data_IF_916312766744
#
_entry.id   IF_916312766744
#
_cell.length_a   1.000
_cell.length_b   1.000
_cell.length_c   1.000
_cell.angle_alpha   90.00
_cell.angle_beta   90.00
_cell.angle_gamma   90.00
#
_symmetry.space_group_name_H-M   'P 1'
#
loop_
_entity.id
_entity.type
_entity.pdbx_description
1 polymer ?
#
# COMPACT_ATOMS: atom_id res chain seq x y z
N UNK A 1 15.85 16.59 9.23
CA UNK A 1 14.61 16.60 9.98
C UNK A 1 15.17 15.90 10.85
N UNK A 2 14.93 16.13 12.24
CA UNK A 2 15.15 15.60 13.49
C UNK A 2 13.66 14.48 13.72
N UNK A 3 13.73 13.02 13.83
CA UNK A 3 13.54 12.54 13.89
C UNK A 3 12.65 11.52 15.70
N UNK A 4 11.77 11.95 15.96
CA UNK A 4 11.16 11.99 16.79
C UNK A 4 10.27 10.53 17.84
N UNK A 5 10.97 10.12 18.65
CA UNK A 5 10.56 8.17 19.04
C UNK A 5 9.07 8.49 19.45
N UNK A 6 8.61 7.73 18.96
CA UNK A 6 7.36 7.43 19.49
C UNK A 6 7.43 7.59 21.11
N UNK A 7 7.82 7.44 21.42
CA UNK A 7 8.13 6.98 23.19
C UNK A 7 8.52 8.68 23.84
N UNK A 8 8.61 9.49 23.45
CA UNK A 8 8.65 10.86 23.57
C UNK A 8 6.97 11.71 23.47
N UNK A 9 6.16 10.67 23.04
CA UNK A 9 4.79 11.04 22.84
C UNK A 9 3.62 10.75 24.13
N UNK A 10 2.95 11.85 24.56
CA UNK A 10 2.37 12.00 25.55
C UNK A 10 1.09 10.36 25.46
N UNK A 11 0.43 10.10 26.18
CA UNK A 11 -1.09 9.11 26.29
C UNK A 11 -1.95 10.20 24.83
N UNK A 12 -2.25 11.24 25.15
CA UNK A 12 -3.05 11.92 24.40
C UNK A 12 -2.86 12.00 22.81
N UNK A 13 -1.27 12.43 22.94
CA UNK A 13 -0.67 11.87 21.32
C UNK A 13 -0.93 10.78 20.84
N UNK A 14 0.06 10.04 21.93
CA UNK A 14 -0.45 8.36 21.22
C UNK A 14 -1.87 8.08 20.72
N UNK A 15 -2.82 8.37 21.49
CA UNK A 15 -4.75 8.29 20.98
C UNK A 15 -4.42 8.89 19.65
N UNK A 16 -4.46 10.58 19.61
CA UNK A 16 -4.68 11.18 18.57
C UNK A 16 -3.79 10.23 16.88
N UNK A 17 -2.69 9.98 17.26
CA UNK A 17 -2.27 9.10 16.18
C UNK A 17 -2.67 8.07 16.30
N UNK A 18 -3.70 7.31 16.56
CA UNK A 18 -4.34 5.86 16.45
C UNK A 18 -5.34 6.32 15.72
N UNK A 19 -6.35 7.17 16.68
CA UNK A 19 -7.71 8.32 15.39
C UNK A 19 -7.33 8.42 14.45
N UNK A 20 -6.24 9.38 13.76
CA UNK A 20 -5.94 9.83 12.71
C UNK A 20 -5.57 8.36 12.05
N UNK A 21 -4.76 7.47 12.37
CA UNK A 21 -4.60 6.50 12.19
C UNK A 21 -5.83 5.35 11.16
N UNK A 22 -6.94 5.31 11.88
CA UNK A 22 -8.26 4.66 11.23
C UNK A 22 -9.23 5.63 10.56
N UNK A 23 -9.17 6.53 11.07
CA UNK A 23 -9.97 7.57 10.34
C UNK A 23 -9.47 8.09 8.78
N UNK A 24 -8.06 8.40 8.89
CA UNK A 24 -7.60 9.41 7.70
C UNK A 24 -6.81 8.48 7.05
N UNK A 25 -7.22 8.64 5.14
CA UNK A 25 -7.23 7.94 3.61
C UNK A 25 -5.64 7.54 3.79
N UNK A 26 -5.09 8.83 4.94
CA UNK A 26 -3.37 8.46 4.58
C UNK A 26 -2.55 8.82 5.67
N UNK A 27 -2.82 8.30 6.87
CA UNK A 27 -2.07 8.81 7.80
C UNK A 27 -0.76 8.99 7.95
N UNK A 28 0.14 7.96 7.54
CA UNK A 28 1.53 7.96 7.14
C UNK A 28 1.86 9.22 6.61
N UNK A 29 1.58 9.88 5.72
CA UNK A 29 2.12 11.07 5.36
C UNK A 29 1.60 12.36 6.35
N UNK A 30 0.53 12.13 7.00
CA UNK A 30 0.30 13.26 7.61
C UNK A 30 0.72 13.59 9.23
N UNK A 31 1.23 12.13 9.87
CA UNK A 31 1.87 12.32 10.66
C UNK A 31 3.27 12.34 10.83
N UNK A 32 3.65 11.98 9.21
CA UNK A 32 5.21 12.14 9.44
C UNK A 32 5.50 14.11 8.97
N UNK A 33 4.31 14.61 8.26
CA UNK A 33 4.41 15.47 8.09
C UNK A 33 4.50 16.56 9.68
N UNK A 34 3.05 16.34 10.92
CA UNK A 34 3.04 17.17 12.01
C UNK A 34 3.89 16.45 13.13
N UNK A 35 4.20 15.19 13.04
CA UNK A 35 5.07 14.47 14.21
C UNK A 35 6.16 14.46 13.97
N UNK A 36 6.86 14.12 12.62
CA UNK A 36 8.33 14.02 12.14
C UNK A 36 8.57 12.14 11.97
N UNK A 37 6.80 11.72 12.25
CA UNK A 37 7.32 9.93 12.50
C UNK A 37 7.55 8.99 11.05
N UNK A 38 7.64 8.23 11.10
CA UNK A 38 8.26 6.77 9.89
C UNK A 38 6.83 6.48 10.05
N UNK A 39 6.61 5.97 8.69
CA UNK A 39 5.10 4.63 8.32
C UNK A 39 5.70 3.44 9.25
N UNK A 40 6.98 3.23 9.60
CA UNK A 40 7.20 2.15 10.27
C UNK A 40 7.33 2.24 12.11
N UNK A 41 7.23 3.31 12.42
CA UNK A 41 6.94 3.53 13.63
C UNK A 41 5.39 3.47 14.08
N UNK A 42 4.63 4.31 13.05
CA UNK A 42 3.20 4.13 12.81
C UNK A 42 2.73 2.91 12.92
N UNK A 43 3.19 2.18 12.25
CA UNK A 43 3.08 0.49 11.89
C UNK A 43 2.87 -0.25 13.02
N UNK A 44 4.49 0.04 13.97
CA UNK A 44 4.47 -0.65 14.98
C UNK A 44 3.42 0.00 16.51
N UNK A 45 3.32 1.27 16.22
CA UNK A 45 2.51 1.57 17.32
C UNK A 45 1.08 0.93 17.24
N UNK A 46 0.65 0.94 15.79
CA UNK A 46 -0.80 0.25 15.89
C UNK A 46 -1.05 -1.19 15.90
N UNK A 47 0.10 -1.68 15.67
CA UNK A 47 0.70 -3.30 15.90
C UNK A 47 0.55 -3.70 17.83
N UNK A 48 1.01 -2.51 18.09
CA UNK A 48 0.84 -3.11 19.56
C UNK A 48 -0.36 -2.74 20.12
N UNK A 49 -1.19 -1.20 19.42
CA UNK A 49 -2.74 -0.73 20.08
C UNK A 49 -3.50 -1.43 20.05
N UNK A 50 -3.82 -2.22 18.60
CA UNK A 50 -4.60 -3.14 17.93
C UNK A 50 -4.19 -4.59 17.77
N UNK A 51 -5.22 -5.52 18.71
CA UNK A 51 -5.25 -6.85 18.30
C UNK A 51 -5.29 -6.95 16.84
N UNK A 52 -4.35 -8.43 16.65
CA UNK A 52 -4.28 -9.26 15.32
C UNK A 52 -5.48 -8.98 14.31
N UNK A 53 -6.27 -9.28 14.71
CA UNK A 53 -7.85 -8.99 13.62
C UNK A 53 -8.12 -7.39 13.39
N UNK A 54 -7.81 -6.57 14.42
CA UNK A 54 -8.16 -5.58 14.18
C UNK A 54 -6.98 -4.53 13.23
N UNK A 55 -5.79 -5.00 13.65
CA UNK A 55 -4.45 -4.59 12.51
C UNK A 55 -4.84 -5.23 11.21
N UNK A 56 -4.92 -6.35 11.11
CA UNK A 56 -5.27 -7.16 9.73
C UNK A 56 -6.51 -6.04 9.61
N UNK A 57 -7.40 -5.22 9.54
CA UNK A 57 -8.71 -4.97 8.96
C UNK A 57 -8.19 -3.62 8.65
N UNK A 58 -8.09 -2.94 9.71
CA UNK A 58 -6.89 -1.56 9.44
C UNK A 58 -5.74 -1.66 8.54
N UNK A 59 -5.20 -2.62 8.06
CA UNK A 59 -3.64 -3.19 7.08
C UNK A 59 -4.33 -3.39 5.59
N UNK A 60 -5.75 -4.01 5.40
CA UNK A 60 -6.59 -3.85 4.48
C UNK A 60 -7.18 -2.44 4.43
N UNK A 61 -7.91 -1.60 4.73
CA UNK A 61 -7.95 -0.55 4.94
C UNK A 61 -6.99 0.83 4.32
N UNK A 62 -5.57 0.26 5.20
CA UNK A 62 -4.88 1.37 4.89
C UNK A 62 -4.32 1.13 3.35
N UNK A 63 -3.85 -0.16 3.07
CA UNK A 63 -3.55 -0.49 1.47
C UNK A 63 -4.42 -0.51 0.81
N UNK A 64 -6.01 -0.71 1.12
CA UNK A 64 -6.97 0.00 0.15
C UNK A 64 -7.54 1.39 -0.09
N UNK A 65 -6.87 2.63 0.47
CA UNK A 65 -5.99 3.41 0.28
C UNK A 65 -5.47 4.15 -1.01
N UNK A 66 -4.27 3.33 -0.69
CA UNK A 66 -3.72 2.95 -1.92
C UNK A 66 -4.47 3.14 -3.16
N UNK A 67 -4.56 3.85 -3.53
CA UNK A 67 -5.30 4.31 -5.30
C UNK A 67 -4.45 3.00 -6.02
N UNK A 68 -5.63 2.06 -6.46
CA UNK A 68 -5.49 1.06 -7.20
C UNK A 68 -4.73 1.34 -8.34
N UNK A 69 -3.22 0.69 -8.90
CA UNK A 69 -2.47 1.03 -9.99
C UNK A 69 -3.69 0.89 -11.45
N UNK A 70 -4.03 1.52 -11.62
CA UNK A 70 -5.13 1.77 -13.04
C UNK A 70 -4.97 0.50 -14.17
N UNK A 71 -5.94 -0.57 -13.89
CA UNK A 71 -5.33 -1.42 -14.91
C UNK A 71 -4.83 -1.36 -15.99
N UNK A 72 -3.47 -1.60 -16.19
CA UNK A 72 -2.71 -1.12 -17.59
C UNK A 72 -3.83 -2.15 -18.09
N UNK A 73 -4.97 -1.48 -19.17
CA UNK A 73 -5.84 -2.14 -19.70
C UNK A 73 -4.68 -2.45 -20.70
N UNK A 74 -4.16 -3.74 -21.06
CA UNK A 74 -3.76 -4.96 -21.71
C UNK A 74 -4.70 -5.47 -22.77
N UNK A 75 -4.74 -4.30 -23.83
CA UNK A 75 -5.74 -4.53 -25.20
C UNK A 75 -5.37 -5.89 -25.69
N UNK A 76 -6.05 -6.51 -25.62
CA UNK A 76 -5.70 -7.80 -26.50
C UNK A 76 -6.06 -8.21 -27.60
N UNK A 77 -5.14 -7.26 -28.48
CA UNK A 77 -5.17 -7.07 -30.09
C UNK A 77 -4.26 -6.34 -30.61
N UNK A 78 -3.79 -6.68 -31.18
CA UNK A 78 -2.20 -6.23 -31.61
C UNK A 78 -0.62 -6.99 -31.61
N UNK A 79 -0.84 -8.30 -31.76
CA UNK A 79 0.54 -8.69 -32.05
C UNK A 79 0.41 -9.82 -33.10
N UNK A 80 -0.13 -9.40 -34.52
CA UNK A 80 -0.04 -9.71 -35.61
C UNK A 80 0.94 -10.31 -36.07
N UNK A 81 2.19 -10.96 -35.56
CA UNK A 81 3.31 -11.23 -35.76
C UNK A 81 4.22 -12.78 -35.32
N UNK A 82 3.48 -13.61 -34.95
CA UNK A 82 3.29 -15.34 -35.29
C UNK A 82 2.40 -15.94 -35.80
N UNK A 83 2.51 -17.04 -36.62
CA UNK A 83 3.19 -18.02 -37.31
C UNK A 83 3.13 -17.74 -38.52
N UNK A 84 3.26 -17.35 -39.90
CA UNK A 84 3.43 -17.62 -40.98
C UNK A 84 4.50 -18.50 -41.47
N UNK A 85 5.23 -19.73 -40.34
CA UNK A 85 6.32 -20.29 -40.75
C UNK A 85 6.22 -21.52 -40.64
N UNK A 86 4.54 -21.87 -39.59
CA UNK A 86 3.99 -23.31 -39.54
C UNK A 86 3.67 -23.99 -40.86
N UNK A 87 2.80 -23.48 -41.47
CA UNK A 87 2.27 -23.74 -42.93
C UNK A 87 3.19 -24.31 -44.25
N UNK A 88 4.05 -24.05 -44.35
CA UNK A 88 5.18 -24.31 -45.54
C UNK A 88 5.54 -25.68 -45.19
N UNK A 89 5.33 -26.47 -44.26
CA UNK A 89 6.05 -27.78 -44.67
C UNK A 89 5.59 -28.96 -44.40
N UNK A 90 4.73 -28.81 -45.46
CA UNK A 90 3.88 -30.21 -45.63
C UNK A 90 2.99 -30.48 -47.11
N UNK A 91 4.06 -29.41 -48.57
CA UNK A 91 3.62 -30.12 -49.68
C UNK A 91 4.38 -29.82 -50.36
N UNK A 92 4.79 -30.74 -51.35
CA UNK A 92 6.03 -31.85 -52.07
C UNK A 92 6.93 -31.82 -51.20
N UNK A 93 7.39 -33.06 -50.94
CA UNK A 93 7.46 -34.10 -52.29
C UNK A 93 7.20 -35.21 -51.86
#
# INVERSE_FOLDING_TARGET
>A
MKKRKISEFDNETLERVVTMAQEEKRPFEVLKEEFGISENEVTELMRKKLSKDNFEVWKKKAVASKPKPKPLKFDPLEDDDLDSKYYFKNKFD
#
